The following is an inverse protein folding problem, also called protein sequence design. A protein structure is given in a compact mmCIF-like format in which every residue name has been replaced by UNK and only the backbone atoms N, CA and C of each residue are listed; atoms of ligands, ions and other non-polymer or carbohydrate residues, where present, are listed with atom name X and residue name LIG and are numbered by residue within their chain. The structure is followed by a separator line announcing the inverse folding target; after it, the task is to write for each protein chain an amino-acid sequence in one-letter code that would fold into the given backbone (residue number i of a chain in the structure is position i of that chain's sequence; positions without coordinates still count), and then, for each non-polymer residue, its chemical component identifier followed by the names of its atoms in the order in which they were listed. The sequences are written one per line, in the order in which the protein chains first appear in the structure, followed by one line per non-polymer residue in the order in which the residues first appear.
data_IF_240476332791
#
_entry.id   IF_240476332791
#
_cell.length_a   1.000
_cell.length_b   1.000
_cell.length_c   1.000
_cell.angle_alpha   90.00
_cell.angle_beta   90.00
_cell.angle_gamma   90.00
#
_symmetry.space_group_name_H-M   'P 1'
#
loop_
_entity.id
_entity.type
_entity.pdbx_description
1 polymer ?
#
# COMPACT_ATOMS: atom_id res chain seq x y z
N UNK A 1 -39.55 -25.66 31.85
CA UNK A 1 -38.60 -25.05 32.13
C UNK A 1 -37.57 -26.15 31.95
N UNK A 2 -36.64 -25.12 31.69
CA UNK A 2 -35.32 -25.79 30.91
C UNK A 2 -34.55 -26.38 31.53
N UNK A 3 -34.84 -28.19 30.70
CA UNK A 3 -33.50 -28.67 30.86
C UNK A 3 -32.21 -28.25 30.77
N UNK A 4 -31.25 -27.58 30.84
CA UNK A 4 -29.71 -27.46 31.22
C UNK A 4 -29.23 -28.92 30.87
N UNK A 5 -28.68 -28.82 29.25
CA UNK A 5 -27.91 -30.04 29.03
C UNK A 5 -26.49 -30.13 30.43
N UNK A 6 -26.66 -31.41 30.68
CA UNK A 6 -25.24 -31.25 31.37
C UNK A 6 -23.76 -31.23 30.35
N UNK A 7 -23.35 -30.39 30.67
CA UNK A 7 -22.13 -29.94 29.84
C UNK A 7 -21.29 -31.15 30.27
N UNK A 8 -20.21 -31.28 28.88
CA UNK A 8 -19.83 -32.84 28.86
C UNK A 8 -18.09 -32.54 29.28
N UNK A 9 -18.14 -33.21 30.11
CA UNK A 9 -16.59 -33.82 30.90
C UNK A 9 -15.56 -33.74 30.26
N UNK A 10 -14.64 -33.06 29.99
CA UNK A 10 -13.49 -32.62 29.41
C UNK A 10 -12.49 -33.92 29.12
N UNK A 11 -12.57 -35.01 30.49
CA UNK A 11 -11.64 -35.90 30.39
C UNK A 11 -12.42 -37.30 29.58
N UNK A 12 -13.68 -37.01 29.23
CA UNK A 12 -14.54 -38.55 28.51
C UNK A 12 -14.86 -37.61 27.43
N UNK A 13 -14.27 -36.17 26.66
CA UNK A 13 -14.75 -35.84 25.53
C UNK A 13 -14.04 -35.49 25.20
N UNK A 14 -13.40 -36.49 23.88
CA UNK A 14 -11.90 -35.89 22.78
C UNK A 14 -11.86 -34.93 22.10
N UNK A 15 -10.99 -33.96 22.56
CA UNK A 15 -11.61 -32.66 21.58
C UNK A 15 -11.65 -31.21 22.82
N UNK A 16 -12.28 -31.78 23.73
CA UNK A 16 -12.23 -30.23 24.48
C UNK A 16 -11.13 -30.71 25.75
N UNK A 17 -10.08 -29.80 25.34
CA UNK A 17 -9.06 -29.65 25.94
C UNK A 17 -9.15 -28.36 27.16
N UNK A 18 -8.70 -28.97 28.50
CA UNK A 18 -9.58 -28.65 29.59
C UNK A 18 -8.08 -26.71 29.91
N UNK A 19 -7.97 -26.35 28.82
CA UNK A 19 -7.16 -25.08 28.46
C UNK A 19 -7.37 -25.14 27.18
N UNK A 20 -7.91 -24.06 27.04
CA UNK A 20 -7.66 -23.02 25.77
C UNK A 20 -6.39 -22.41 25.86
N UNK A 21 -5.21 -22.74 25.27
CA UNK A 21 -3.87 -22.68 25.10
C UNK A 21 -3.23 -23.03 24.03
N UNK A 22 -3.50 -22.78 22.95
CA UNK A 22 -2.97 -23.35 21.46
C UNK A 22 -1.64 -22.82 21.92
N UNK A 23 -0.39 -23.43 21.34
CA UNK A 23 1.31 -23.28 21.93
C UNK A 23 1.17 -21.71 21.33
N UNK A 24 1.51 -20.67 22.16
CA UNK A 24 2.12 -19.53 21.03
C UNK A 24 3.04 -20.06 19.70
N UNK A 25 2.56 -19.73 18.76
CA UNK A 25 2.92 -20.25 17.20
C UNK A 25 2.00 -21.56 16.77
N UNK A 26 0.64 -21.32 16.98
CA UNK A 26 -0.57 -22.28 16.53
C UNK A 26 -1.23 -21.18 16.31
N UNK A 27 -0.96 -20.35 15.98
CA UNK A 27 -1.89 -19.05 15.54
C UNK A 27 -0.74 -18.22 14.06
N UNK A 28 -0.79 -18.73 13.00
CA UNK A 28 0.27 -18.45 12.27
C UNK A 28 0.66 -17.36 11.93
N UNK A 29 1.74 -16.83 12.19
CA UNK A 29 2.39 -15.28 12.50
C UNK A 29 1.94 -14.32 11.50
N UNK A 30 0.89 -13.46 12.19
CA UNK A 30 0.35 -12.19 11.31
C UNK A 30 0.15 -12.29 9.94
N UNK A 31 -1.41 -11.83 9.38
CA UNK A 31 -1.71 -11.72 8.47
C UNK A 31 -0.87 -10.36 7.49
N UNK A 32 0.48 -10.23 7.29
CA UNK A 32 1.33 -9.59 6.96
C UNK A 32 1.92 -10.60 5.60
N UNK A 33 1.69 -11.37 4.78
CA UNK A 33 1.78 -11.91 3.77
C UNK A 33 0.84 -11.72 2.80
N UNK A 34 1.32 -10.43 2.12
CA UNK A 34 1.24 -10.70 0.57
C UNK A 34 1.25 -11.51 0.19
N UNK A 35 1.23 -12.99 -0.12
CA UNK A 35 1.75 -14.07 -0.60
C UNK A 35 1.33 -14.10 -1.81
N UNK A 36 1.09 -12.71 -2.75
CA UNK A 36 1.16 -12.72 -4.29
C UNK A 36 2.29 -11.45 -4.47
N UNK A 37 3.67 -11.03 -3.91
CA UNK A 37 4.51 -10.53 -4.46
C UNK A 37 5.22 -10.88 -5.14
N UNK A 38 5.14 -12.19 -5.96
CA UNK A 38 6.14 -12.99 -7.12
C UNK A 38 5.24 -12.55 -8.13
N UNK A 39 4.34 -11.98 -8.69
CA UNK A 39 4.26 -11.21 -9.69
C UNK A 39 4.95 -10.55 -10.36
N UNK A 40 5.81 -10.46 -11.54
CA UNK A 40 6.99 -9.86 -12.36
C UNK A 40 6.33 -8.37 -12.33
N UNK A 41 6.54 -7.74 -11.46
CA UNK A 41 6.15 -6.03 -11.36
C UNK A 41 6.58 -5.55 -12.89
N UNK A 42 6.31 -5.38 -13.65
CA UNK A 42 7.04 -4.74 -15.04
C UNK A 42 7.79 -2.97 -13.97
N UNK A 43 8.44 -3.09 -14.19
CA UNK A 43 9.56 -1.86 -14.17
C UNK A 43 9.12 -0.84 -14.82
N UNK A 44 8.77 0.54 -14.91
CA UNK A 44 8.14 1.42 -15.47
C UNK A 44 10.03 2.08 -16.08
N UNK A 45 8.67 1.95 -17.24
CA UNK A 45 10.19 2.76 -18.31
C UNK A 45 10.56 3.69 -17.87
N UNK A 46 11.93 3.79 -18.30
CA UNK A 46 12.78 5.40 -17.73
C UNK A 46 12.39 5.76 -18.80
N UNK A 47 12.05 5.62 -20.33
CA UNK A 47 12.40 6.54 -21.36
C UNK A 47 10.64 7.26 -21.06
N UNK A 48 9.39 6.88 -20.12
CA UNK A 48 8.81 7.42 -19.90
C UNK A 48 8.68 8.64 -18.97
N UNK A 49 9.77 8.52 -17.77
CA UNK A 49 10.03 9.27 -16.88
C UNK A 49 10.59 10.38 -17.21
N UNK A 50 11.72 9.94 -18.17
CA UNK A 50 12.87 10.71 -18.92
C UNK A 50 11.81 11.92 -19.97
N UNK A 51 10.68 11.31 -20.66
CA UNK A 51 9.95 12.17 -21.79
C UNK A 51 9.17 12.80 -21.15
N UNK A 52 8.58 13.16 -19.66
CA UNK A 52 7.81 13.66 -18.79
C UNK A 52 8.92 14.90 -18.16
N UNK A 53 10.23 14.53 -17.66
CA UNK A 53 11.04 15.51 -17.22
C UNK A 53 11.42 16.55 -18.35
N UNK A 54 11.34 15.85 -19.60
CA UNK A 54 11.87 17.03 -20.71
C UNK A 54 10.38 17.91 -20.75
N UNK A 55 9.61 17.51 -20.95
CA UNK A 55 8.21 17.87 -21.05
C UNK A 55 7.80 18.86 -19.89
N UNK A 56 8.08 18.66 -19.24
CA UNK A 56 8.08 19.46 -17.76
C UNK A 56 9.07 20.47 -17.84
N UNK A 57 10.23 20.28 -18.26
CA UNK A 57 11.32 21.71 -18.48
C UNK A 57 11.18 22.28 -19.22
N UNK A 58 10.52 22.02 -20.41
CA UNK A 58 10.24 22.60 -21.98
C UNK A 58 9.25 23.72 -21.56
N UNK A 59 8.23 23.20 -20.81
CA UNK A 59 6.53 23.80 -20.63
C UNK A 59 7.20 25.24 -19.32
N UNK A 60 8.29 24.57 -18.52
CA UNK A 60 9.15 25.51 -17.59
C UNK A 60 9.53 26.27 -18.28
N UNK A 61 10.29 26.27 -18.97
CA UNK A 61 11.01 27.56 -20.18
C UNK A 61 10.01 28.16 -20.88
N UNK A 62 9.27 27.40 -21.45
CA UNK A 62 8.23 28.22 -21.98
C UNK A 62 6.81 29.48 -21.40
N UNK A 63 6.55 29.25 -20.19
CA UNK A 63 6.07 30.05 -19.14
C UNK A 63 6.78 31.00 -18.41
N UNK A 64 8.52 30.83 -18.26
CA UNK A 64 9.31 31.51 -17.55
C UNK A 64 9.41 32.39 -19.10
N UNK A 65 9.90 32.18 -20.31
CA UNK A 65 9.41 33.18 -21.10
C UNK A 65 8.62 33.81 -21.52
N UNK A 66 7.68 33.88 -21.33
CA UNK A 66 6.00 34.54 -21.62
C UNK A 66 6.18 35.77 -20.59
N UNK A 67 6.79 35.03 -18.94
CA UNK A 67 6.39 36.02 -18.29
C UNK A 67 7.16 36.97 -18.22
N UNK A 68 8.48 37.15 -18.72
CA UNK A 68 9.61 37.62 -19.02
C UNK A 68 9.02 38.72 -20.35
N UNK A 69 8.62 37.96 -21.28
CA UNK A 69 8.02 38.78 -22.29
C UNK A 69 6.86 39.64 -21.96
N UNK A 70 5.83 39.19 -20.94
CA UNK A 70 4.96 39.95 -20.56
C UNK A 70 5.33 40.71 -19.35
N UNK A 71 6.32 40.93 -18.68
CA UNK A 71 6.76 41.29 -17.71
C UNK A 71 7.95 42.48 -18.05
N UNK A 72 8.87 41.89 -19.11
CA UNK A 72 9.90 43.22 -19.71
C UNK A 72 8.98 44.11 -20.26
N UNK A 73 7.89 43.84 -21.19
CA UNK A 73 6.89 45.05 -21.94
C UNK A 73 6.24 45.78 -20.89
N UNK A 74 6.00 45.47 -19.89
CA UNK A 74 4.89 45.92 -18.54
C UNK A 74 6.19 46.76 -17.91
N UNK A 75 7.26 46.83 -17.76
CA UNK A 75 8.42 47.16 -17.07
C UNK A 75 9.17 48.20 -18.06
N UNK A 76 8.51 48.61 -19.02
CA UNK A 76 9.61 49.30 -20.29
C UNK A 76 11.07 48.54 -20.35
N UNK A 77 11.26 47.74 -19.66
CA UNK A 77 13.35 47.18 -20.24
C UNK A 77 13.10 46.65 -21.41
N UNK A 78 12.95 47.35 -22.56
CA UNK A 78 13.91 46.41 -23.69
C UNK A 78 13.54 47.60 -25.13
#
# INVERSE_FOLDING_TARGET
MTATPPDPDPDRTPGLEEGSGVRQGDTPPDSAQTSGLSHDQPIPSKATSVGFLIATAVLTLLIAGLIVALGGNLFGLW
#
